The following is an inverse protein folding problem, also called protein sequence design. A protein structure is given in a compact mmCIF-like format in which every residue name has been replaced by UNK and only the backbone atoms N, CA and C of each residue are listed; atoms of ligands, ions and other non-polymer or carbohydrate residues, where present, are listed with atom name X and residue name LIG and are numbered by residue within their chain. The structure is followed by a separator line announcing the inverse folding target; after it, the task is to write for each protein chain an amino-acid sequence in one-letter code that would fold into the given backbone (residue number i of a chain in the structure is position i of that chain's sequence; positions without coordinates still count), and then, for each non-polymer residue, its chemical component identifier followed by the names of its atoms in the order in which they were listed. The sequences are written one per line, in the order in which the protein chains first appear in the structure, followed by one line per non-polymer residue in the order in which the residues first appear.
data_IF_941467739785
#
_entry.id   IF_941467739785
#
_cell.length_a   1.000
_cell.length_b   1.000
_cell.length_c   1.000
_cell.angle_alpha   90.00
_cell.angle_beta   90.00
_cell.angle_gamma   90.00
#
_symmetry.space_group_name_H-M   'P 1'
#
loop_
_entity.id
_entity.type
_entity.pdbx_description
1 polymer ?
#
# COMPACT_ATOMS: atom_id res chain seq x y z
N UNK A 1 8.08 -19.98 -5.11
CA UNK A 1 7.10 -20.40 -5.13
C UNK A 1 6.46 -19.64 -4.99
N UNK A 2 5.57 -18.75 -3.85
CA UNK A 2 4.39 -18.05 -3.15
C UNK A 2 4.46 -17.14 -4.52
N UNK A 3 5.32 -16.17 -5.06
CA UNK A 3 5.06 -15.20 -6.03
C UNK A 3 4.69 -15.91 -7.14
N UNK A 4 5.12 -17.28 -7.45
CA UNK A 4 4.10 -17.67 -9.00
C UNK A 4 3.16 -18.27 -9.00
N UNK A 5 2.94 -19.27 -7.61
CA UNK A 5 1.73 -20.36 -7.73
C UNK A 5 0.75 -19.21 -6.37
N UNK A 6 1.04 -18.35 -6.37
CA UNK A 6 0.07 -17.41 -5.31
C UNK A 6 0.16 -18.72 -3.62
N UNK A 7 -0.67 -17.86 -2.58
CA UNK A 7 0.02 -18.47 -1.50
C UNK A 7 -1.81 -17.57 -0.54
N UNK A 8 -2.40 -18.45 -0.41
CA UNK A 8 -3.50 -17.30 0.44
C UNK A 8 -4.62 -16.82 -0.43
N UNK A 9 -4.80 -15.86 -0.57
CA UNK A 9 -5.18 -14.86 -1.37
C UNK A 9 -4.50 -14.27 -2.60
N UNK A 10 -4.65 -14.52 -3.70
CA UNK A 10 -4.48 -14.07 -4.69
C UNK A 10 -5.16 -12.08 -5.29
N UNK A 11 -4.49 -10.89 -4.48
CA UNK A 11 -5.42 -9.81 -5.10
C UNK A 11 -5.31 -8.71 -5.75
N UNK A 12 -6.03 -8.68 -7.28
CA UNK A 12 -5.89 -7.60 -7.89
C UNK A 12 -6.60 -6.47 -7.51
N UNK A 13 -5.77 -5.12 -7.51
CA UNK A 13 -7.10 -3.92 -7.45
C UNK A 13 -6.14 -3.16 -8.34
N UNK A 14 -7.16 -2.27 -9.09
CA UNK A 14 -7.38 -1.20 -10.49
C UNK A 14 -8.09 -0.31 -9.98
N UNK A 15 -7.50 0.97 -10.44
CA UNK A 15 -8.34 2.28 -10.92
C UNK A 15 -8.03 2.76 -12.40
N UNK A 16 -9.11 3.43 -13.25
CA UNK A 16 -8.63 4.44 -13.53
C UNK A 16 -8.96 6.03 -13.14
N UNK A 17 -8.19 6.83 -13.46
CA UNK A 17 -8.08 7.53 -12.76
C UNK A 17 -8.15 8.73 -13.99
N UNK A 18 -9.42 9.65 -13.71
CA UNK A 18 -8.92 10.89 -14.70
C UNK A 18 -7.85 12.14 -14.97
N UNK A 19 -7.27 12.48 -15.51
CA UNK A 19 -6.22 13.47 -15.77
C UNK A 19 -6.52 14.67 -14.82
N UNK A 20 -7.87 14.83 -14.66
CA UNK A 20 -8.24 16.10 -13.82
C UNK A 20 -7.75 16.23 -12.08
N UNK A 21 -8.26 14.21 -11.72
CA UNK A 21 -7.78 14.05 -10.80
C UNK A 21 -6.34 14.11 -10.39
N UNK A 22 -5.64 13.20 -11.68
CA UNK A 22 -4.26 13.50 -10.96
C UNK A 22 -3.42 14.38 -11.08
N UNK A 23 -4.16 15.41 -11.71
CA UNK A 23 -3.04 17.04 -11.83
C UNK A 23 -4.10 17.85 -9.97
N UNK A 24 -5.21 17.67 -10.06
CA UNK A 24 -5.66 18.60 -9.15
C UNK A 24 -5.30 17.70 -7.55
N UNK A 25 -5.45 16.48 -7.92
CA UNK A 25 -5.27 15.96 -6.14
C UNK A 25 -3.84 15.40 -6.01
N UNK A 26 -3.48 14.65 -7.07
CA UNK A 26 -2.12 14.32 -6.60
C UNK A 26 -0.84 14.99 -7.48
N UNK A 27 -1.25 16.32 -8.31
CA UNK A 27 -0.07 17.45 -8.16
C UNK A 27 1.10 16.66 -9.13
N UNK A 28 -0.13 15.97 -9.98
CA UNK A 28 1.02 15.52 -11.16
C UNK A 28 0.36 15.35 -12.32
N UNK A 29 1.46 14.61 -13.47
CA UNK A 29 0.95 14.22 -14.85
C UNK A 29 0.58 12.57 -14.68
N UNK A 30 -0.51 11.90 -15.82
CA UNK A 30 -0.44 10.92 -16.04
C UNK A 30 1.30 9.78 -16.39
N UNK A 31 1.62 10.75 -17.32
CA UNK A 31 2.82 10.56 -17.99
C UNK A 31 3.60 10.35 -17.05
N UNK A 32 4.14 10.97 -16.08
CA UNK A 32 5.13 11.13 -15.30
C UNK A 32 5.02 10.27 -14.11
N UNK A 33 3.85 9.54 -13.69
CA UNK A 33 3.78 8.91 -12.77
C UNK A 33 3.96 7.44 -13.49
N UNK A 34 3.51 7.20 -15.15
CA UNK A 34 3.94 6.33 -16.01
C UNK A 34 5.66 6.24 -15.47
N UNK A 35 5.93 7.52 -16.16
CA UNK A 35 7.54 7.37 -16.14
C UNK A 35 8.15 7.21 -14.28
N UNK A 36 7.92 7.42 -13.53
CA UNK A 36 8.44 7.09 -12.24
C UNK A 36 8.15 5.72 -11.83
N UNK A 37 7.24 4.74 -12.28
CA UNK A 37 6.83 3.52 -12.35
C UNK A 37 7.84 2.99 -13.41
N UNK A 38 7.95 3.27 -14.38
CA UNK A 38 8.97 2.54 -15.06
C UNK A 38 10.42 2.65 -14.89
N UNK A 39 10.57 3.55 -14.53
CA UNK A 39 12.38 3.69 -14.09
C UNK A 39 12.23 3.12 -12.59
N UNK A 40 11.69 3.48 -11.60
CA UNK A 40 11.74 3.29 -10.53
C UNK A 40 11.29 1.73 -10.21
N UNK A 41 9.91 1.72 -10.45
CA UNK A 41 9.52 0.33 -10.19
C UNK A 41 9.31 -1.05 -10.80
N UNK A 42 9.24 -1.00 -12.05
CA UNK A 42 9.90 -1.50 -13.39
C UNK A 42 11.62 -2.03 -13.51
N UNK A 43 11.95 -1.05 -14.43
CA UNK A 43 13.54 -1.23 -14.36
C UNK A 43 14.61 -1.31 -13.44
N UNK A 44 14.43 -0.42 -12.08
CA UNK A 44 14.85 -0.76 -10.84
C UNK A 44 14.76 -1.93 -10.14
N UNK A 45 13.52 -2.15 -10.20
CA UNK A 45 13.43 -3.75 -9.37
C UNK A 45 14.20 -4.85 -10.30
N UNK A 46 13.80 -4.75 -11.63
CA UNK A 46 14.52 -6.02 -12.36
C UNK A 46 16.22 -5.40 -11.88
N UNK A 47 16.95 -4.57 -12.02
CA UNK A 47 18.16 -4.49 -11.27
C UNK A 47 18.60 -4.43 -10.56
N UNK A 48 17.75 -4.73 -9.34
CA UNK A 48 17.90 -4.72 -8.05
C UNK A 48 17.78 -6.45 -7.90
N UNK A 49 17.28 -7.09 -8.62
CA UNK A 49 16.94 -8.57 -8.52
C UNK A 49 15.65 -9.15 -7.82
N UNK A 50 15.12 -7.60 -7.37
CA UNK A 50 13.80 -8.22 -6.29
C UNK A 50 12.49 -9.02 -7.09
N UNK A 51 12.03 -9.75 -5.97
CA UNK A 51 11.23 -10.89 -6.30
C UNK A 51 9.86 -10.00 -5.64
N UNK A 52 9.20 -8.88 -6.94
CA UNK A 52 8.08 -7.38 -6.34
C UNK A 52 8.37 -6.56 -7.13
N UNK A 53 7.81 -5.70 -7.80
CA UNK A 53 8.05 -4.87 -8.09
C UNK A 53 6.92 -2.96 -7.94
N UNK A 54 7.17 -2.99 -6.78
CA UNK A 54 6.46 -1.79 -5.99
C UNK A 54 7.34 -0.87 -5.28
N UNK A 55 7.11 0.14 -4.96
CA UNK A 55 7.41 1.30 -3.93
C UNK A 55 7.35 0.84 -2.71
N UNK A 56 5.96 0.91 -1.97
CA UNK A 56 6.01 0.67 -0.23
C UNK A 56 5.30 -0.41 -0.14
N UNK A 57 5.02 -1.31 -0.62
CA UNK A 57 3.38 -2.12 -0.19
C UNK A 57 3.50 -2.87 1.22
N UNK A 58 5.01 -2.97 1.32
CA UNK A 58 5.06 -3.60 2.57
C UNK A 58 4.79 -2.86 3.95
N UNK A 59 4.96 -1.75 3.51
CA UNK A 59 4.53 -0.58 4.68
C UNK A 59 2.85 -0.60 4.87
N UNK A 60 2.00 -0.60 3.68
CA UNK A 60 0.24 -0.67 3.51
C UNK A 60 0.45 -1.94 4.54
N UNK A 61 0.73 -3.12 4.02
CA UNK A 61 0.44 -4.42 4.49
C UNK A 61 0.59 -4.90 5.86
N UNK A 62 2.17 -4.32 5.98
CA UNK A 62 2.33 -3.97 7.72
C UNK A 62 1.70 -3.31 8.80
N UNK A 63 1.27 -2.51 8.07
CA UNK A 63 0.62 -1.47 9.11
C UNK A 63 -1.06 -2.02 9.13
N UNK A 64 -1.89 -2.64 8.31
CA UNK A 64 -3.16 -3.27 8.44
C UNK A 64 -2.83 -4.76 9.14
N UNK A 65 -1.74 -5.22 8.61
CA UNK A 65 -1.68 -6.42 9.67
C UNK A 65 -1.78 -6.23 11.30
N UNK A 66 -0.55 -5.41 11.67
CA UNK A 66 -0.36 -4.67 12.61
C UNK A 66 -1.74 -4.38 13.48
N UNK A 67 -2.61 -3.82 12.55
CA UNK A 67 -3.69 -3.21 13.15
C UNK A 67 -4.74 -4.16 13.13
N UNK A 68 -4.89 -5.49 12.12
CA UNK A 68 -5.91 -5.96 12.12
C UNK A 68 -6.04 -7.46 13.20
N UNK A 69 -5.14 -7.71 13.66
CA UNK A 69 -4.42 -8.81 14.24
C UNK A 69 -4.00 -9.57 13.35
N UNK A 70 -3.34 -9.66 12.20
CA UNK A 70 -2.46 -10.99 11.51
C UNK A 70 -1.33 -11.05 11.85
N UNK A 71 -0.27 -12.22 11.42
CA UNK A 71 0.61 -12.55 11.34
C UNK A 71 1.52 -11.17 10.64
N UNK A 72 2.30 -10.25 11.92
CA UNK A 72 3.07 -9.37 10.58
C UNK A 72 4.38 -9.76 9.74
N UNK A 73 4.74 -11.56 10.79
CA UNK A 73 5.87 -12.07 9.77
C UNK A 73 4.94 -12.25 8.11
N UNK A 74 4.24 -12.35 7.55
CA UNK A 74 3.67 -12.54 6.31
C UNK A 74 3.65 -11.27 5.48
N UNK A 75 4.14 -10.67 6.35
CA UNK A 75 4.56 -8.75 5.23
C UNK A 75 5.46 -9.47 4.40
N UNK A 76 6.41 -10.80 4.68
CA UNK A 76 7.39 -11.10 3.30
C UNK A 76 7.02 -11.66 2.46
N UNK A 77 5.64 -12.41 2.49
CA UNK A 77 5.03 -12.57 1.42
C UNK A 77 4.16 -11.28 0.60
N UNK A 78 3.32 -10.71 1.62
CA UNK A 78 2.44 -9.29 0.99
C UNK A 78 3.02 -8.22 0.52
N UNK A 79 5.04 -7.93 1.10
CA UNK A 79 5.32 -7.06 0.10
C UNK A 79 5.54 -7.84 -1.65
N UNK A 80 5.71 -8.81 -1.98
CA UNK A 80 5.93 -9.29 -3.28
C UNK A 80 5.51 -9.21 -4.36
N UNK A 81 4.44 -7.50 -4.10
CA UNK A 81 3.16 -6.73 -4.90
C UNK A 81 3.86 -6.26 -6.22
N UNK A 82 3.50 -6.59 -7.40
CA UNK A 82 3.61 -5.82 -8.66
C UNK A 82 2.41 -4.56 -8.99
N UNK A 83 3.04 -3.58 -9.02
CA UNK A 83 2.24 -2.53 -9.83
C UNK A 83 2.39 -2.48 -11.19
N UNK A 84 1.27 -1.72 -11.72
CA UNK A 84 1.76 -1.37 -13.20
C UNK A 84 0.85 -0.04 -13.00
N UNK A 85 1.41 0.70 -14.28
CA UNK A 85 1.10 2.29 -14.54
C UNK A 85 0.98 2.22 -16.27
N UNK A 86 -0.13 2.66 -16.48
CA UNK A 86 -0.40 2.83 -18.10
C UNK A 86 -1.13 4.52 -18.30
N UNK A 87 -1.20 5.19 -19.43
CA UNK A 87 -1.90 5.90 -19.82
C UNK A 87 -3.01 5.69 -20.85
N UNK A 88 -3.94 5.54 -20.65
CA UNK A 88 -5.80 5.14 -21.32
C UNK A 88 -6.33 6.47 -21.98
N UNK A 89 -6.01 6.53 -23.16
CA UNK A 89 -6.28 7.71 -23.75
C UNK A 89 -5.65 9.01 -22.61
N UNK A 90 -5.97 9.90 -22.29
CA UNK A 90 -5.68 11.05 -21.14
C UNK A 90 -5.46 10.98 -20.01
N UNK A 91 -5.80 9.48 -19.67
CA UNK A 91 -6.42 9.08 -18.18
C UNK A 91 -5.36 8.11 -18.17
N UNK A 92 -5.17 7.98 -16.07
CA UNK A 92 -4.38 6.71 -15.87
C UNK A 92 -4.52 5.62 -15.23
N UNK A 93 -4.57 4.85 -15.88
CA UNK A 93 -4.53 2.99 -15.25
C UNK A 93 -3.61 3.19 -13.98
N UNK A 94 -3.90 2.55 -13.17
CA UNK A 94 -3.28 1.99 -12.38
C UNK A 94 -3.48 0.84 -11.55
N UNK A 95 -2.89 -0.15 -11.39
CA UNK A 95 -3.02 -1.42 -10.43
C UNK A 95 -1.99 -1.94 -9.41
N UNK A 96 -1.96 -3.22 -8.58
CA UNK A 96 -1.43 -3.69 -7.79
C UNK A 96 -1.98 -4.79 -7.75
N UNK A 97 -1.28 -5.89 -8.08
CA UNK A 97 -0.90 -7.72 -7.66
C UNK A 97 -0.64 -7.77 -6.75
N UNK A 98 -1.26 -8.56 -5.76
CA UNK A 98 -0.87 -9.36 -4.36
C UNK A 98 -0.52 -10.46 -4.68
N UNK A 99 0.33 -11.13 -4.96
CA UNK A 99 0.04 -12.50 -5.58
C UNK A 99 0.30 -13.68 -4.18
N UNK A 100 0.33 -13.04 -3.03
CA UNK A 100 0.82 -14.17 -1.75
C UNK A 100 -0.35 -13.19 -0.58
N UNK A 101 -1.65 -13.15 -0.68
CA UNK A 101 -1.85 -12.40 1.15
C UNK A 101 -2.54 -13.31 1.55
N UNK A 102 -2.06 -13.36 3.12
CA UNK A 102 -1.83 -14.15 4.01
C UNK A 102 -2.84 -13.46 5.01
N UNK A 103 -4.22 -13.59 5.24
CA UNK A 103 -4.55 -12.82 6.00
C UNK A 103 -6.11 -13.94 6.79
N UNK A 104 -6.38 -13.73 7.59
CA UNK A 104 -7.38 -14.53 8.42
C UNK A 104 -8.53 -13.40 9.23
N UNK A 105 -9.77 -13.80 9.71
CA UNK A 105 -10.71 -13.24 10.41
C UNK A 105 -10.74 -13.35 11.59
N UNK A 106 -10.28 -15.08 11.98
CA UNK A 106 -10.51 -15.70 13.25
C UNK A 106 -9.07 -16.49 13.52
N UNK A 107 -9.27 -16.16 14.97
CA UNK A 107 -8.05 -17.17 15.38
C UNK A 107 -6.69 -15.96 15.48
N UNK A 108 -5.34 -16.44 16.21
CA UNK A 108 -4.33 -15.85 16.40
C UNK A 108 -4.68 -14.33 16.65
N UNK A 109 -4.04 -13.31 16.31
CA UNK A 109 -4.31 -11.93 16.97
C UNK A 109 -5.39 -11.54 16.98
N UNK A 110 -6.13 -11.78 15.79
CA UNK A 110 -7.74 -11.46 15.72
C UNK A 110 -8.61 -11.22 16.91
N UNK A 111 -8.39 -12.30 17.76
CA UNK A 111 -8.90 -12.46 19.00
C UNK A 111 -8.93 -11.91 20.27
N UNK A 112 -7.62 -10.70 19.91
CA UNK A 112 -7.29 -9.70 21.35
C UNK A 112 -8.36 -8.75 20.65
N UNK A 113 -8.99 -7.64 22.06
CA UNK A 113 -9.87 -6.70 22.07
C UNK A 113 -9.86 -5.52 21.11
N UNK A 114 -8.43 -5.03 20.66
CA UNK A 114 -8.33 -3.60 19.78
C UNK A 114 -7.86 -4.29 18.70
N UNK A 115 -7.02 -5.71 18.11
CA UNK A 115 -7.35 -5.85 16.33
C UNK A 115 -8.62 -6.21 16.21
N UNK A 116 -9.88 -6.76 17.10
CA UNK A 116 -11.08 -6.94 16.93
C UNK A 116 -11.67 -5.56 16.64
N UNK A 117 -11.23 -4.40 17.56
CA UNK A 117 -11.59 -3.36 17.13
C UNK A 117 -11.62 -2.61 16.02
N UNK A 118 -10.36 -2.79 15.39
CA UNK A 118 -9.92 -2.50 14.43
C UNK A 118 -10.77 -3.00 13.56
N UNK A 119 -10.61 -4.25 13.00
CA UNK A 119 -11.33 -5.32 11.92
C UNK A 119 -13.06 -4.66 11.94
N UNK A 120 -13.85 -4.62 13.22
CA UNK A 120 -15.37 -3.73 12.91
C UNK A 120 -15.24 -2.78 12.71
N UNK A 121 -14.01 -1.93 12.42
CA UNK A 121 -13.75 -0.55 11.77
C UNK A 121 -14.03 -0.72 10.53
N UNK A 122 -13.30 -1.68 9.85
CA UNK A 122 -13.43 -2.30 8.73
C UNK A 122 -14.51 -3.15 8.13
N UNK A 123 -15.31 -2.99 8.47
CA UNK A 123 -16.94 -3.90 8.43
C UNK A 123 -16.60 -5.41 8.21
N UNK A 124 -15.23 -5.91 9.26
CA UNK A 124 -14.49 -7.11 8.87
C UNK A 124 -15.22 -7.97 9.95
N UNK A 125 -16.33 -8.97 9.88
CA UNK A 125 -17.06 -9.67 10.72
C UNK A 125 -16.30 -10.94 11.33
N UNK A 126 -16.05 -11.92 12.37
CA UNK A 126 -15.78 -13.32 12.18
C UNK A 126 -16.41 -14.29 11.39
N UNK A 127 -15.28 -14.72 10.94
CA UNK A 127 -15.78 -15.69 9.56
C UNK A 127 -16.44 -17.04 10.37
N UNK A 128 -17.58 -17.66 10.22
CA UNK A 128 -18.34 -18.80 10.81
C UNK A 128 -17.97 -19.83 10.15
N UNK A 129 -16.47 -20.23 10.65
CA UNK A 129 -16.05 -21.69 10.73
C UNK A 129 -15.62 -21.78 8.97
N UNK A 130 -16.07 -21.02 7.88
CA UNK A 130 -15.79 -21.71 7.07
C UNK A 130 -14.46 -21.05 6.14
N UNK A 131 -13.29 -21.87 5.73
CA UNK A 131 -12.79 -21.53 4.80
C UNK A 131 -12.98 -21.19 3.62
N UNK A 132 -12.59 -20.02 3.05
CA UNK A 132 -12.86 -19.20 2.19
C UNK A 132 -14.03 -18.14 2.25
N UNK A 133 -14.33 -17.66 3.16
CA UNK A 133 -15.30 -16.96 4.02
C UNK A 133 -15.69 -15.07 3.39
N UNK A 134 -16.72 -14.56 3.21
CA UNK A 134 -16.56 -13.71 2.34
C UNK A 134 -15.94 -12.29 3.20
N UNK A 135 -15.44 -13.17 5.11
CA UNK A 135 -15.18 -11.96 5.42
C UNK A 135 -13.67 -12.05 5.31
N UNK A 136 -12.72 -12.87 4.97
CA UNK A 136 -11.69 -12.90 4.69
C UNK A 136 -11.39 -12.50 3.36
N UNK A 137 -12.32 -12.73 1.97
CA UNK A 137 -12.06 -12.36 1.12
C UNK A 137 -12.37 -10.59 0.64
N UNK A 138 -12.90 -10.20 1.94
CA UNK A 138 -13.06 -9.05 2.11
C UNK A 138 -11.96 -8.10 3.03
N UNK A 139 -11.47 -8.81 3.81
CA UNK A 139 -10.06 -7.96 4.50
C UNK A 139 -9.08 -8.17 3.12
N UNK A 140 -8.71 -9.00 2.53
CA UNK A 140 -8.29 -9.22 1.55
C UNK A 140 -8.21 -8.37 0.43
N UNK A 141 -9.45 -8.00 0.17
CA UNK A 141 -9.81 -6.71 -0.71
C UNK A 141 -9.73 -5.06 -0.17
N UNK A 142 -10.03 -5.41 1.19
CA UNK A 142 -9.52 -3.76 1.92
C UNK A 142 -7.63 -3.48 1.65
N UNK A 143 -6.72 -4.86 1.86
CA UNK A 143 -5.52 -4.78 1.83
C UNK A 143 -5.19 -4.65 0.81
N UNK A 144 -5.59 -4.79 -0.18
CA UNK A 144 -4.98 -4.63 -1.58
C UNK A 144 -5.62 -3.53 -2.07
N UNK A 145 -6.93 -2.90 -1.67
CA UNK A 145 -7.07 -1.51 -1.76
C UNK A 145 -6.29 -0.31 -1.06
N UNK A 146 -5.97 -1.16 0.04
CA UNK A 146 -5.36 0.04 0.70
C UNK A 146 -3.73 0.25 0.02
N UNK A 147 -3.58 -0.74 -0.27
CA UNK A 147 -1.86 -1.21 -1.25
C UNK A 147 -1.68 -0.18 -2.38
N UNK A 148 -2.64 -0.64 -3.41
CA UNK A 148 -3.45 0.43 -4.41
C UNK A 148 -2.94 1.96 -3.81
N UNK A 149 -3.97 2.51 -3.26
CA UNK A 149 -4.04 3.75 -2.77
C UNK A 149 -2.76 4.43 -2.48
N UNK A 150 -1.82 3.67 -1.73
CA UNK A 150 -0.64 3.89 -1.24
C UNK A 150 -0.02 4.22 -1.87
N UNK A 151 0.19 3.19 -3.22
CA UNK A 151 0.98 3.33 -3.88
C UNK A 151 1.04 4.15 -5.24
N UNK A 152 -0.33 4.18 -5.40
CA UNK A 152 -0.69 5.80 -6.46
C UNK A 152 0.16 6.90 -5.44
N UNK A 153 -0.50 6.71 -4.54
CA UNK A 153 0.40 8.48 -4.05
C UNK A 153 1.58 8.83 -3.65
N UNK A 154 2.66 7.04 -3.46
CA UNK A 154 3.76 7.93 -3.49
C UNK A 154 4.75 7.98 -4.64
N UNK A 155 3.83 6.76 -5.71
CA UNK A 155 4.32 7.41 -7.29
C UNK A 155 4.23 8.82 -7.38
N UNK A 156 2.72 9.18 -7.12
CA UNK A 156 2.76 10.76 -7.17
C UNK A 156 3.37 11.70 -6.73
N UNK A 157 3.81 11.34 -5.56
CA UNK A 157 4.17 12.29 -4.52
C UNK A 157 6.03 12.20 -4.95
N UNK A 158 6.51 10.96 -5.51
CA UNK A 158 7.39 10.92 -6.40
C UNK A 158 7.68 11.96 -7.95
N UNK A 159 6.86 11.63 -8.53
CA UNK A 159 6.77 12.58 -9.59
C UNK A 159 6.46 13.87 -9.72
N UNK A 160 5.76 14.15 -8.82
CA UNK A 160 6.21 15.63 -8.61
C UNK A 160 7.07 15.77 -7.81
N UNK A 161 8.21 15.23 -7.50
CA UNK A 161 9.47 16.00 -7.22
C UNK A 161 8.77 16.18 -5.30
N UNK A 162 7.80 15.87 -4.92
CA UNK A 162 7.70 16.22 -3.55
C UNK A 162 8.17 15.64 -2.47
N UNK A 163 8.57 14.67 -3.21
CA UNK A 163 8.88 13.38 -1.86
C UNK A 163 9.60 14.05 -0.55
N UNK A 164 10.97 14.75 -1.12
CA UNK A 164 12.00 15.47 -0.39
C UNK A 164 11.07 16.39 0.48
N UNK A 165 10.22 17.38 -0.06
CA UNK A 165 9.31 18.08 0.68
C UNK A 165 8.25 17.88 1.65
N UNK A 166 7.79 16.65 1.36
CA UNK A 166 6.53 15.91 1.88
C UNK A 166 7.44 15.34 3.22
N UNK A 167 8.45 14.58 3.23
CA UNK A 167 9.06 14.06 4.33
C UNK A 167 9.60 15.07 4.85
N UNK A 168 10.04 16.52 4.73
CA UNK A 168 10.43 17.54 5.33
C UNK A 168 9.39 18.16 6.08
N UNK A 169 7.63 18.08 5.71
CA UNK A 169 6.84 18.46 6.24
C UNK A 169 6.23 18.14 7.00
N UNK A 170 6.53 16.62 6.94
CA UNK A 170 5.05 15.94 8.08
C UNK A 170 6.28 15.17 8.64
N UNK A 171 6.92 14.51 8.20
CA UNK A 171 8.35 13.53 9.05
C UNK A 171 8.96 13.97 9.98
N UNK A 172 8.26 14.95 10.66
CA UNK A 172 9.32 15.26 12.07
C UNK A 172 7.51 15.72 12.60
N UNK A 173 7.58 15.71 14.08
CA UNK A 173 7.24 16.29 15.42
C UNK A 173 7.77 17.20 15.59
N UNK A 174 7.01 18.58 15.67
CA UNK A 174 8.03 19.87 15.56
C UNK A 174 8.94 19.53 17.16
N UNK A 175 10.55 19.52 16.78
CA UNK A 175 10.96 19.51 17.98
C UNK A 175 10.77 20.88 18.50
N UNK A 176 10.61 20.89 19.70
CA UNK A 176 10.77 22.80 20.21
C UNK A 176 12.06 23.24 20.11
N UNK A 177 12.24 24.11 19.24
CA UNK A 177 13.64 25.29 19.45
C UNK A 177 13.67 26.13 20.25
N UNK A 178 14.61 25.48 20.95
CA UNK A 178 14.86 26.31 22.29
C UNK A 178 14.88 27.52 22.21
N UNK A 179 14.62 28.61 22.14
CA UNK A 179 15.37 30.18 21.94
C UNK A 179 16.40 30.52 22.90
N UNK A 180 17.19 30.43 22.34
CA UNK A 180 18.90 31.38 22.84
C UNK A 180 18.28 32.43 23.39
N UNK A 181 18.47 33.06 24.84
CA UNK A 181 18.18 33.88 25.46
C UNK A 181 19.67 34.83 24.94
N UNK A 182 19.14 36.41 24.62
CA UNK A 182 20.26 36.82 23.99
C UNK A 182 21.11 37.40 24.87
N UNK A 183 22.53 37.15 24.90
CA UNK A 183 23.63 37.92 25.75
C UNK A 183 23.82 39.12 25.88
N UNK A 184 23.82 39.43 27.40
CA UNK A 184 24.22 40.78 27.24
C UNK A 184 25.72 41.57 26.75
#
# INVERSE_FOLDING_TARGET
ISFVMGRGRTVHAEALISRNTVEEVLKTTPEEIVNVWTRKTMVGSVRAGTLGANAHAANIVAALFIAAGQDPAHVVEGSSTITVAEVVGEDLLFSASVPAMLVGTVGGGTSLPTQRACLNLLGVKPAEGKAGSVETNRLAQIVGAAVLAGELSLHAALAAQHLAKAHTKFGRAATPVEEEMPTK
#
